data_IF_581930996750
#
_entry.id   IF_581930996750
#
_cell.length_a   1.000
_cell.length_b   1.000
_cell.length_c   1.000
_cell.angle_alpha   90.00
_cell.angle_beta   90.00
_cell.angle_gamma   90.00
#
_symmetry.space_group_name_H-M   'P 1'
#
loop_
_entity.id
_entity.type
_entity.pdbx_description
1 polymer ?
#
# COMPACT_ATOMS: atom_id res chain seq x y z
N UNK A 1 10.87 33.31 26.80
CA UNK A 1 10.54 31.96 27.10
C UNK A 1 8.96 31.33 26.45
N UNK A 2 8.37 32.45 26.40
CA UNK A 2 7.10 32.16 24.97
C UNK A 2 7.85 31.93 23.62
N UNK A 3 8.47 32.03 23.07
CA UNK A 3 9.18 32.38 21.73
C UNK A 3 9.28 30.54 21.86
N UNK A 4 9.78 29.95 22.64
CA UNK A 4 10.50 28.41 22.93
C UNK A 4 9.37 27.54 22.90
N UNK A 5 8.72 28.00 23.60
CA UNK A 5 7.03 26.49 23.40
C UNK A 5 6.47 27.05 22.12
N UNK A 6 6.57 27.95 21.14
CA UNK A 6 5.84 27.85 20.01
C UNK A 6 6.52 26.94 18.68
N UNK A 7 7.76 27.07 18.93
CA UNK A 7 9.18 26.11 18.13
C UNK A 7 9.00 24.73 18.32
N UNK A 8 8.56 24.28 19.89
CA UNK A 8 8.90 23.03 20.35
C UNK A 8 7.25 22.17 19.91
N UNK A 9 6.14 23.24 20.27
CA UNK A 9 4.71 22.59 19.43
C UNK A 9 4.42 23.03 18.08
N UNK A 10 5.20 23.56 17.06
CA UNK A 10 5.77 23.41 15.79
C UNK A 10 6.32 22.40 15.42
N UNK A 11 7.66 22.31 15.69
CA UNK A 11 8.59 20.75 15.42
C UNK A 11 7.46 19.42 15.91
N UNK A 12 6.83 19.10 16.60
CA UNK A 12 5.76 18.18 16.98
C UNK A 12 4.82 17.74 16.00
N UNK A 13 4.31 19.16 16.16
CA UNK A 13 3.28 18.89 14.94
C UNK A 13 3.52 18.46 13.26
N UNK A 14 5.01 19.19 13.26
CA UNK A 14 5.69 18.81 11.78
C UNK A 14 5.72 17.26 12.00
N UNK A 15 6.53 16.54 13.36
CA UNK A 15 6.66 14.74 13.06
C UNK A 15 5.54 14.59 13.43
N UNK A 16 4.33 14.83 13.29
CA UNK A 16 3.28 13.94 13.82
C UNK A 16 2.53 13.78 12.21
N UNK A 17 2.90 15.07 11.42
CA UNK A 17 2.46 14.90 9.79
C UNK A 17 2.93 13.66 8.96
N UNK A 18 4.44 13.71 9.41
CA UNK A 18 5.01 13.32 8.43
C UNK A 18 5.20 11.53 9.01
N UNK A 19 4.74 11.29 10.07
CA UNK A 19 4.75 10.11 10.69
C UNK A 19 2.99 10.03 10.21
N UNK A 20 2.37 10.82 10.00
CA UNK A 20 0.51 9.89 9.54
C UNK A 20 0.64 9.91 8.43
N UNK A 21 1.49 10.28 7.29
CA UNK A 21 1.81 10.40 6.18
C UNK A 21 2.72 8.68 6.38
N UNK A 22 3.28 8.56 6.97
CA UNK A 22 4.36 7.18 7.14
C UNK A 22 3.67 5.95 7.64
N UNK A 23 2.70 6.02 8.34
CA UNK A 23 1.46 5.41 9.03
C UNK A 23 0.12 4.85 8.45
N UNK A 24 0.02 6.33 7.49
CA UNK A 24 -0.93 5.75 5.89
C UNK A 24 -0.71 4.93 5.33
N UNK A 25 0.63 5.21 5.09
CA UNK A 25 1.59 4.26 4.63
C UNK A 25 2.01 3.05 4.84
N UNK A 26 1.79 2.73 6.23
CA UNK A 26 2.23 1.61 6.92
C UNK A 26 0.55 0.79 7.42
N UNK A 27 -0.31 1.17 7.05
CA UNK A 27 -1.46 0.83 7.49
C UNK A 27 -2.43 0.65 5.69
N UNK A 28 -1.93 1.68 4.68
CA UNK A 28 -1.84 1.09 3.70
C UNK A 28 -0.50 -0.21 3.10
N UNK A 29 0.39 -0.02 3.68
CA UNK A 29 0.90 -1.21 3.75
C UNK A 29 0.87 -2.23 4.09
N UNK A 30 0.25 -2.69 5.16
CA UNK A 30 -0.70 -3.91 5.79
C UNK A 30 -1.30 -4.38 5.22
N UNK A 31 -2.78 -3.10 4.47
CA UNK A 31 -3.23 -3.98 2.99
C UNK A 31 -2.51 -3.61 2.19
N UNK A 32 -1.37 -3.15 1.68
CA UNK A 32 -0.09 -3.74 0.48
C UNK A 32 1.15 -3.90 0.82
N UNK A 33 1.36 -4.34 2.41
CA UNK A 33 2.40 -4.91 2.92
C UNK A 33 2.22 -6.70 2.34
N UNK A 34 1.33 -6.74 1.16
CA UNK A 34 1.65 -7.90 0.24
C UNK A 34 2.53 -7.75 -0.84
N UNK A 35 2.46 -6.30 -1.33
CA UNK A 35 3.16 -6.33 -2.77
C UNK A 35 4.32 -6.12 -2.65
N UNK A 36 5.55 -5.73 -1.78
CA UNK A 36 6.91 -5.88 -1.73
C UNK A 36 6.91 -7.28 -1.26
N UNK A 37 6.64 -8.14 -0.44
CA UNK A 37 7.02 -9.30 -0.18
C UNK A 37 6.65 -9.90 -1.45
N UNK A 38 5.87 -9.77 -2.68
CA UNK A 38 5.66 -10.54 -3.98
C UNK A 38 6.79 -10.01 -4.99
N UNK A 39 7.56 -8.73 -4.86
CA UNK A 39 8.67 -8.58 -5.56
C UNK A 39 9.82 -9.08 -5.41
N UNK A 40 9.66 -9.22 -3.76
CA UNK A 40 11.02 -10.76 -3.35
C UNK A 40 11.03 -12.00 -3.84
N UNK A 41 9.91 -12.17 -3.77
CA UNK A 41 9.88 -13.79 -3.68
C UNK A 41 10.70 -14.17 -5.01
N UNK A 42 10.22 -13.32 -5.94
CA UNK A 42 10.61 -13.68 -7.77
C UNK A 42 12.32 -13.56 -7.87
N UNK A 43 12.85 -12.51 -7.45
CA UNK A 43 14.52 -12.54 -7.41
C UNK A 43 15.36 -13.64 -6.94
N UNK A 44 14.41 -14.26 -6.09
CA UNK A 44 15.27 -15.84 -5.54
C UNK A 44 14.86 -17.18 -6.12
N UNK A 45 14.23 -17.02 -6.98
CA UNK A 45 13.28 -18.46 -7.73
C UNK A 45 14.57 -18.74 -8.61
N UNK A 46 15.78 -18.49 -8.63
CA UNK A 46 16.97 -18.95 -9.97
C UNK A 46 17.28 -20.15 -9.59
N UNK A 47 17.16 -20.96 -8.79
CA UNK A 47 17.56 -22.17 -8.67
C UNK A 47 16.36 -23.00 -7.58
N UNK A 48 15.89 -24.08 -8.65
CA UNK A 48 14.80 -24.85 -8.12
C UNK A 48 15.76 -26.19 -7.02
N UNK A 49 15.84 -26.47 -5.82
CA UNK A 49 16.13 -27.75 -5.74
C UNK A 49 14.96 -29.07 -5.84
N UNK A 50 15.00 -30.06 -6.35
CA UNK A 50 14.09 -31.17 -6.02
C UNK A 50 14.94 -31.84 -5.35
N UNK A 51 13.97 -32.20 -4.34
CA UNK A 51 14.09 -32.70 -3.25
C UNK A 51 12.69 -33.42 -2.66
N UNK A 52 12.84 -34.61 -2.74
CA UNK A 52 11.30 -35.36 -2.23
C UNK A 52 11.41 -35.17 -1.15
N UNK A 53 10.17 -34.34 -0.08
CA UNK A 53 9.60 -34.00 0.94
C UNK A 53 8.78 -35.28 1.34
N UNK A 54 8.75 -35.40 2.25
CA UNK A 54 7.47 -36.54 2.99
C UNK A 54 6.45 -36.00 3.66
N UNK A 55 5.23 -36.47 2.81
CA UNK A 55 3.83 -35.79 3.05
C UNK A 55 3.33 -35.64 4.37
N UNK A 56 3.52 -35.35 5.11
CA UNK A 56 3.21 -34.43 6.22
C UNK A 56 1.53 -34.69 5.98
N UNK A 57 0.91 -35.12 6.74
CA UNK A 57 -0.68 -35.78 6.40
C UNK A 57 -1.62 -34.15 7.11
N UNK A 58 -1.87 -34.06 6.86
CA UNK A 58 -2.41 -32.62 7.03
C UNK A 58 -3.77 -32.90 7.57
N UNK A 59 -4.08 -33.46 8.62
CA UNK A 59 -5.50 -33.85 9.72
C UNK A 59 -6.46 -32.83 9.43
N UNK A 60 -7.41 -32.84 8.67
CA UNK A 60 -8.58 -31.92 8.64
C UNK A 60 -8.85 -31.81 10.31
N UNK A 61 -9.01 -30.56 10.53
CA UNK A 61 -9.36 -30.00 11.74
C UNK A 61 -10.86 -30.47 12.27
N UNK A 62 -11.44 -31.35 13.23
CA UNK A 62 -12.84 -32.06 13.40
C UNK A 62 -13.42 -31.11 14.97
N UNK A 63 -12.09 -30.53 15.60
CA UNK A 63 -12.51 -30.12 16.40
C UNK A 63 -12.75 -28.35 16.62
N UNK A 64 -14.50 -27.65 17.04
CA UNK A 64 -14.91 -26.41 16.82
C UNK A 64 -13.75 -26.02 17.42
N UNK A 65 -13.32 -26.20 18.28
CA UNK A 65 -12.20 -24.93 19.35
C UNK A 65 -10.58 -24.89 18.50
N UNK A 66 -10.58 -26.45 17.90
CA UNK A 66 -9.10 -25.98 16.62
C UNK A 66 -9.48 -24.71 15.47
N UNK A 67 -10.75 -25.10 14.98
CA UNK A 67 -10.95 -24.35 13.86
C UNK A 67 -9.93 -22.99 13.59
N UNK A 68 -10.60 -22.24 14.91
CA UNK A 68 -9.97 -20.52 14.91
C UNK A 68 -8.52 -20.68 15.40
N UNK A 69 -7.48 -21.30 15.30
CA UNK A 69 -6.54 -21.15 15.60
C UNK A 69 -5.95 -20.67 14.64
N UNK A 70 -4.50 -19.99 14.95
CA UNK A 70 -3.68 -19.50 14.27
C UNK A 70 -2.87 -20.65 13.33
N UNK A 71 -3.07 -20.48 11.57
CA UNK A 71 -2.69 -21.04 10.76
C UNK A 71 -3.34 -22.52 10.70
N UNK A 72 -4.58 -22.64 11.33
CA UNK A 72 -5.60 -23.55 10.89
C UNK A 72 -6.21 -23.97 10.05
N UNK A 73 -6.16 -25.03 8.97
CA UNK A 73 -6.51 -24.86 7.63
C UNK A 73 -8.05 -25.61 7.61
N UNK A 74 -9.24 -25.04 7.68
CA UNK A 74 -10.64 -24.94 7.82
C UNK A 74 -11.32 -25.17 6.08
N UNK A 75 -12.68 -25.44 5.91
CA UNK A 75 -12.99 -25.62 4.53
C UNK A 75 -14.44 -25.15 5.42
N UNK A 76 -14.70 -23.94 5.39
CA UNK A 76 -15.68 -23.45 5.76
C UNK A 76 -17.35 -23.33 4.50
N UNK A 77 -16.55 -23.80 3.85
CA UNK A 77 -17.85 -24.30 2.81
C UNK A 77 -18.70 -25.74 3.41
N UNK A 78 -18.24 -26.27 3.87
CA UNK A 78 -18.92 -27.12 4.67
C UNK A 78 -19.52 -27.42 5.44
N UNK A 79 -19.69 -25.95 6.01
CA UNK A 79 -21.17 -26.03 7.20
C UNK A 79 -21.74 -24.23 6.79
N UNK A 80 -21.46 -24.49 5.59
CA UNK A 80 -22.07 -23.28 4.85
C UNK A 80 -21.95 -22.13 5.39
N UNK A 81 -21.03 -21.42 6.25
CA UNK A 81 -20.49 -20.30 6.48
C UNK A 81 -20.14 -19.49 5.52
N UNK A 82 -19.70 -20.06 4.67
CA UNK A 82 -18.87 -19.36 3.40
C UNK A 82 -19.60 -19.87 2.10
N UNK A 83 -19.74 -18.90 1.01
CA UNK A 83 -19.94 -19.22 -0.67
C UNK A 83 -18.77 -18.94 -1.10
N UNK A 84 -18.06 -19.85 -1.45
CA UNK A 84 -16.49 -19.44 -2.01
C UNK A 84 -16.93 -19.09 -3.64
N UNK A 85 -16.47 -18.25 -4.47
CA UNK A 85 -16.50 -18.15 -5.62
C UNK A 85 -15.30 -18.93 -6.31
N UNK A 86 -15.42 -18.76 -7.70
CA UNK A 86 -14.25 -19.47 -8.96
C UNK A 86 -13.31 -18.68 -8.02
N UNK A 87 -12.15 -19.32 -7.67
CA UNK A 87 -10.59 -19.09 -7.53
C UNK A 87 -9.47 -19.49 -8.77
N UNK A 88 -9.94 -20.39 -9.49
CA UNK A 88 -8.95 -20.92 -10.99
C UNK A 88 -9.09 -20.52 -12.30
N UNK A 89 -8.37 -19.97 -13.10
CA UNK A 89 -8.55 -19.59 -14.00
C UNK A 89 -8.80 -17.96 -14.27
N UNK A 90 -8.92 -17.02 -13.60
CA UNK A 90 -9.38 -15.92 -13.39
C UNK A 90 -8.40 -14.69 -14.21
N UNK A 91 -9.17 -14.31 -15.04
CA UNK A 91 -8.83 -13.47 -16.23
C UNK A 91 -8.09 -12.10 -15.24
N UNK A 92 -6.64 -11.81 -15.69
CA UNK A 92 -5.67 -10.46 -15.35
C UNK A 92 -5.35 -9.98 -16.05
N UNK A 93 -5.38 -8.73 -16.37
CA UNK A 93 -4.62 -8.04 -17.08
C UNK A 93 -3.91 -7.30 -16.49
N UNK A 94 -2.54 -7.31 -17.12
CA UNK A 94 -1.08 -7.13 -16.62
C UNK A 94 -0.72 -5.71 -16.96
N UNK A 95 -1.62 -4.97 -18.33
CA UNK A 95 -1.48 -3.73 -18.58
C UNK A 95 -1.41 -3.04 -17.26
N UNK A 96 -0.10 -1.94 -17.11
CA UNK A 96 -0.12 -0.90 -15.80
C UNK A 96 -1.11 0.34 -16.36
N UNK A 97 -1.79 0.69 -15.96
CA UNK A 97 -2.58 2.01 -15.40
C UNK A 97 -1.97 3.23 -16.01
N UNK A 98 -2.00 4.49 -16.20
CA UNK A 98 -1.48 5.27 -16.47
C UNK A 98 -0.69 6.23 -14.95
N UNK A 99 -1.60 6.14 -13.89
CA UNK A 99 -1.16 6.43 -12.88
C UNK A 99 0.01 5.66 -12.27
N UNK A 100 -0.10 4.59 -12.13
CA UNK A 100 0.92 3.28 -12.14
C UNK A 100 2.64 3.91 -12.59
N UNK A 101 2.46 4.12 -14.12
CA UNK A 101 3.60 4.72 -14.87
C UNK A 101 4.04 5.85 -13.95
N UNK A 102 3.33 7.03 -13.75
CA UNK A 102 3.54 8.13 -13.29
C UNK A 102 4.49 7.75 -11.67
N UNK A 103 3.41 7.30 -10.80
CA UNK A 103 3.68 6.74 -9.56
C UNK A 103 5.30 5.87 -9.72
N UNK A 104 5.08 4.90 -10.46
CA UNK A 104 6.66 4.12 -10.91
C UNK A 104 8.27 5.28 -11.02
N UNK A 105 7.87 6.51 -12.31
CA UNK A 105 9.01 7.16 -12.19
C UNK A 105 8.65 8.23 -10.88
N UNK A 106 8.14 8.70 -10.41
CA UNK A 106 7.88 9.60 -9.47
C UNK A 106 9.43 9.89 -8.83
N UNK A 107 10.30 8.66 -8.42
CA UNK A 107 11.77 8.86 -7.99
C UNK A 107 12.49 9.43 -8.52
N UNK A 108 12.49 9.08 -9.63
CA UNK A 108 13.28 10.43 -10.75
C UNK A 108 12.99 11.41 -11.52
N UNK A 109 11.86 11.75 -11.18
CA UNK A 109 10.87 13.01 -11.04
C UNK A 109 11.40 13.74 -9.97
N UNK A 110 11.58 13.69 -8.98
CA UNK A 110 11.72 14.38 -7.71
C UNK A 110 13.16 14.97 -8.34
N UNK A 111 13.98 14.19 -8.58
CA UNK A 111 15.38 14.85 -9.31
C UNK A 111 15.76 16.05 -10.31
N UNK A 112 14.71 15.78 -11.21
CA UNK A 112 14.43 17.22 -12.04
C UNK A 112 14.71 18.42 -11.28
N UNK A 113 15.57 19.43 -12.32
CA UNK A 113 15.67 20.76 -11.28
C UNK A 113 15.62 22.09 -12.64
N UNK A 114 15.21 23.50 -11.76
CA UNK A 114 15.17 24.01 -13.21
C UNK A 114 15.71 24.62 -14.17
N UNK A 115 17.07 23.80 -13.98
CA UNK A 115 18.24 24.13 -15.14
C UNK A 115 17.85 23.80 -16.51
N UNK A 116 16.76 23.07 -16.45
CA UNK A 116 16.46 22.30 -18.10
C UNK A 116 14.99 23.34 -18.39
N UNK A 117 15.37 24.31 -19.15
CA UNK A 117 14.18 25.26 -19.42
C UNK A 117 13.26 24.92 -20.45
N UNK A 118 11.91 24.59 -20.60
CA UNK A 118 11.34 24.46 -21.39
C UNK A 118 9.51 24.80 -21.13
N UNK A 119 8.89 25.27 -22.25
CA UNK A 119 7.26 25.72 -21.94
C UNK A 119 6.50 24.23 -21.46
N UNK A 120 6.14 24.05 -20.37
CA UNK A 120 4.95 23.05 -20.34
C UNK A 120 3.92 23.20 -21.08
N UNK A 121 3.76 22.12 -21.60
CA UNK A 121 2.36 21.51 -22.57
C UNK A 121 1.42 20.85 -21.95
N UNK A 122 0.28 20.58 -22.08
CA UNK A 122 -0.88 19.85 -22.10
C UNK A 122 0.03 18.13 -22.30
N UNK A 123 -0.11 17.25 -21.22
CA UNK A 123 0.45 15.79 -21.22
C UNK A 123 1.67 16.19 -20.72
N UNK A 124 2.53 16.79 -20.81
CA UNK A 124 4.04 17.20 -19.92
C UNK A 124 3.72 16.44 -18.81
N UNK A 125 4.91 15.77 -18.37
CA UNK A 125 5.21 15.47 -16.63
C UNK A 125 5.83 16.46 -15.37
N UNK A 126 5.50 17.13 -15.29
CA UNK A 126 5.83 18.00 -13.91
C UNK A 126 6.35 17.15 -12.23
N UNK A 127 7.20 18.33 -11.87
CA UNK A 127 7.63 18.29 -10.62
C UNK A 127 7.47 19.80 -9.81
N UNK A 128 6.70 19.74 -9.15
CA UNK A 128 6.20 21.26 -8.85
C UNK A 128 6.37 21.20 -6.99
N UNK A 129 6.43 22.62 -6.47
CA UNK A 129 5.97 22.49 -4.48
C UNK A 129 5.03 23.58 -5.02
N UNK A 130 4.50 22.78 -3.68
CA UNK A 130 2.83 23.83 -3.58
C UNK A 130 2.81 23.92 -1.90
N UNK A 131 2.78 25.04 -1.80
CA UNK A 131 2.66 26.03 -0.60
C UNK A 131 1.05 26.92 -0.75
N UNK A 132 0.48 26.07 0.51
CA UNK A 132 -0.96 26.78 0.74
C UNK A 132 -1.13 27.24 1.75
N UNK A 133 -1.87 28.56 1.73
CA UNK A 133 -2.63 29.83 2.85
C UNK A 133 -3.34 30.05 2.59
N UNK A 134 -4.13 30.52 3.77
CA UNK A 134 -5.33 30.64 4.05
C UNK A 134 -5.05 32.50 4.70
N UNK A 135 -5.97 33.06 4.58
CA UNK A 135 -5.68 35.04 5.09
C UNK A 135 -4.29 34.87 4.70
N UNK A 136 -3.33 34.48 4.42
CA UNK A 136 -1.98 35.23 4.06
C UNK A 136 -0.95 34.23 5.10
N UNK A 137 -1.71 33.43 6.01
CA UNK A 137 -0.96 32.47 6.97
C UNK A 137 -0.41 31.03 6.41
N UNK A 138 0.58 30.23 5.90
CA UNK A 138 0.84 29.01 5.58
C UNK A 138 -0.06 28.18 6.32
N UNK A 139 -0.30 27.68 5.67
CA UNK A 139 -1.14 25.96 6.05
C UNK A 139 -0.51 24.91 5.97
N UNK A 140 0.16 24.73 6.90
CA UNK A 140 1.20 23.34 6.90
C UNK A 140 0.64 21.66 5.99
N UNK A 141 -1.11 21.75 6.59
CA UNK A 141 -1.50 20.70 5.79
C UNK A 141 -2.21 21.20 4.31
N UNK A 142 -1.87 21.77 3.93
CA UNK A 142 -1.95 22.13 2.39
C UNK A 142 -0.47 22.55 1.39
N UNK A 143 0.73 22.08 2.18
CA UNK A 143 2.15 22.54 1.08
C UNK A 143 2.82 21.12 1.61
N UNK A 144 3.12 20.44 -0.04
CA UNK A 144 3.61 19.87 -0.74
C UNK A 144 5.40 20.53 -1.21
N UNK A 145 5.96 19.15 -1.21
CA UNK A 145 7.47 19.65 -1.87
C UNK A 145 7.22 18.27 -2.56
N UNK A 146 8.16 18.68 -3.89
CA UNK A 146 8.24 17.26 -4.63
C UNK A 146 7.16 16.51 -5.82
N UNK A 147 5.50 17.31 -5.70
CA UNK A 147 4.74 17.09 -6.59
C UNK A 147 4.46 16.66 -7.71
N UNK A 148 4.54 15.49 -8.09
CA UNK A 148 4.65 14.73 -9.54
C UNK A 148 3.13 14.43 -10.28
N UNK A 149 2.94 15.35 -10.91
CA UNK A 149 1.96 15.59 -11.75
C UNK A 149 2.08 15.10 -13.72
N UNK A 150 1.03 14.68 -14.56
CA UNK A 150 0.87 14.73 -15.33
C UNK A 150 -0.51 16.03 -15.94
N UNK A 151 0.43 17.25 -16.65
CA UNK A 151 -0.88 18.25 -16.86
C UNK A 151 -1.64 17.71 -17.78
N UNK A 152 -3.15 17.80 -17.30
CA UNK A 152 -4.61 17.47 -18.22
C UNK A 152 -5.05 16.05 -18.12
N UNK A 153 -4.65 15.52 -16.86
CA UNK A 153 -5.07 14.14 -16.04
C UNK A 153 -5.91 14.77 -14.61
N UNK A 154 -6.05 16.37 -14.56
CA UNK A 154 -7.25 17.18 -13.45
C UNK A 154 -6.89 16.19 -12.26
N UNK A 155 -5.95 15.83 -11.59
CA UNK A 155 -5.68 15.25 -10.27
C UNK A 155 -5.61 15.93 -9.33
N UNK A 156 -5.11 17.25 -9.30
CA UNK A 156 -4.68 18.47 -8.87
C UNK A 156 -5.76 19.35 -9.18
N UNK A 157 -6.75 19.19 -9.64
CA UNK A 157 -7.42 20.44 -10.10
C UNK A 157 -6.92 21.09 -11.70
N UNK A 158 -7.94 21.27 -12.66
CA UNK A 158 -8.49 21.66 -13.87
C UNK A 158 -7.71 23.06 -14.30
N UNK A 159 -7.78 24.06 -12.82
CA UNK A 159 -7.39 25.42 -12.68
C UNK A 159 -5.31 25.20 -12.53
N UNK A 160 -5.44 24.76 -11.74
CA UNK A 160 -3.70 24.53 -11.57
C UNK A 160 -3.28 23.91 -12.90
N UNK A 161 -3.51 23.30 -13.28
CA UNK A 161 -2.97 22.55 -14.22
C UNK A 161 -3.31 23.14 -15.50
N UNK A 162 -4.41 23.98 -15.75
CA UNK A 162 -4.03 25.21 -16.93
C UNK A 162 -3.25 26.47 -16.93
N UNK A 163 -2.94 26.76 -15.25
CA UNK A 163 -2.40 27.70 -15.55
C UNK A 163 -0.76 27.65 -15.09
N UNK A 164 -0.33 25.84 -15.15
CA UNK A 164 0.98 25.40 -15.61
C UNK A 164 1.49 25.50 -16.74
N UNK A 165 0.15 25.47 -17.89
CA UNK A 165 0.24 25.19 -19.29
C UNK A 165 1.65 27.06 -20.05
N UNK A 166 2.39 26.65 -20.71
CA UNK A 166 3.01 27.79 -20.93
C UNK A 166 4.32 28.18 -19.98
N UNK A 167 4.18 27.97 -18.69
CA UNK A 167 4.94 28.25 -17.64
C UNK A 167 6.03 27.56 -17.93
N UNK A 168 7.39 27.39 -17.50
CA UNK A 168 8.84 26.96 -17.26
C UNK A 168 9.22 26.54 -15.80
N UNK A 169 10.02 25.23 -16.13
CA UNK A 169 11.25 25.25 -15.30
C UNK A 169 11.56 26.78 -13.87
N UNK A 170 11.67 27.08 -12.66
CA UNK A 170 11.94 28.05 -12.19
C UNK A 170 10.53 29.04 -11.99
N UNK A 171 9.73 29.10 -12.85
CA UNK A 171 8.87 29.60 -12.32
C UNK A 171 7.48 29.79 -11.41
N UNK A 172 6.83 30.88 -10.68
CA UNK A 172 6.06 30.66 -9.72
C UNK A 172 5.09 31.35 -10.03
N UNK A 173 3.82 30.74 -9.34
CA UNK A 173 2.21 31.11 -9.80
C UNK A 173 1.65 31.02 -8.85
N UNK A 174 0.30 31.70 -8.45
CA UNK A 174 -0.83 31.09 -7.60
C UNK A 174 -1.73 31.02 -8.46
N UNK A 175 -2.43 30.18 -7.49
CA UNK A 175 -4.03 29.70 -7.75
C UNK A 175 -4.65 29.42 -6.51
N UNK A 176 -5.99 30.31 -6.54
CA UNK A 176 -6.81 30.39 -5.48
C UNK A 176 -8.10 29.46 -5.59
N UNK A 177 -8.08 28.74 -4.89
CA UNK A 177 -9.54 27.50 -4.53
C UNK A 177 -10.57 28.16 -3.06
N UNK A 178 -11.74 27.70 -3.48
CA UNK A 178 -12.77 27.88 -2.45
C UNK A 178 -12.71 26.41 -1.85
N UNK A 179 -12.60 26.26 -0.82
CA UNK A 179 -12.49 25.16 0.04
C UNK A 179 -14.18 24.37 0.21
N UNK A 180 -14.28 23.05 -0.09
CA UNK A 180 -15.55 22.23 -0.31
C UNK A 180 -16.12 22.19 1.04
N UNK A 181 -17.09 21.69 1.31
CA UNK A 181 -17.34 20.92 3.13
C UNK A 181 -16.88 19.70 3.89
N UNK A 182 -15.73 18.86 2.28
CA UNK A 182 -14.93 17.78 2.58
C UNK A 182 -13.93 18.16 3.77
N UNK A 183 -13.83 19.20 3.83
CA UNK A 183 -12.07 19.56 4.08
C UNK A 183 -13.02 20.75 5.58
N UNK A 184 -13.45 20.08 6.55
CA UNK A 184 -14.17 20.48 7.76
C UNK A 184 -13.49 22.04 8.25
N UNK A 185 -12.75 22.39 8.40
CA UNK A 185 -11.54 23.11 9.38
C UNK A 185 -11.71 24.24 8.33
N UNK A 186 -11.83 24.23 6.89
CA UNK A 186 -11.63 25.12 5.78
C UNK A 186 -12.85 25.43 5.00
N UNK A 187 -13.90 24.74 5.43
CA UNK A 187 -14.95 24.96 4.64
C UNK A 187 -15.42 26.20 4.55
N UNK A 188 -15.46 26.58 3.05
CA UNK A 188 -15.69 27.95 2.13
C UNK A 188 -14.59 28.46 2.74
N UNK A 189 -13.51 28.39 2.81
CA UNK A 189 -12.13 29.24 3.29
C UNK A 189 -11.88 29.30 1.72
N UNK A 190 -10.89 30.56 1.48
CA UNK A 190 -10.48 30.44 0.29
C UNK A 190 -8.42 30.46 0.59
N UNK A 191 -8.18 29.30 0.01
CA UNK A 191 -7.22 29.09 -0.19
C UNK A 191 -6.07 29.09 -1.14
N UNK A 192 -5.17 30.13 -1.10
CA UNK A 192 -4.16 30.73 -2.41
C UNK A 192 -3.03 29.53 -2.15
N UNK A 193 -2.73 28.98 -3.03
CA UNK A 193 -2.02 27.57 -3.28
C UNK A 193 -0.48 28.67 -4.27
N UNK A 194 0.33 29.07 -3.68
CA UNK A 194 1.96 29.72 -4.43
C UNK A 194 2.66 28.08 -4.80
N UNK A 195 2.19 28.00 -5.73
CA UNK A 195 3.39 26.74 -6.65
C UNK A 195 4.62 27.59 -7.13
N UNK A 196 5.61 26.30 -7.15
CA UNK A 196 7.00 26.58 -8.09
C UNK A 196 6.85 25.58 -8.99
N UNK A 197 7.55 25.79 -10.09
CA UNK A 197 8.03 24.61 -11.07
C UNK A 197 9.28 24.12 -10.63
N UNK A 198 9.09 22.99 -10.23
CA UNK A 198 10.92 22.39 -10.06
C UNK A 198 11.64 21.90 -11.43
N UNK A 199 10.32 21.07 -12.16
CA UNK A 199 11.05 20.56 -13.38
C UNK A 199 9.97 20.34 -14.18
N UNK A 200 10.36 20.13 -15.51
CA UNK A 200 9.58 19.42 -16.28
C UNK A 200 10.29 18.30 -17.37
N UNK A 201 10.40 17.07 -17.27
CA UNK A 201 10.24 15.75 -17.80
C UNK A 201 10.23 16.07 -19.17
N UNK A 202 11.71 15.86 -19.74
CA UNK A 202 11.80 16.06 -21.18
C UNK A 202 12.91 15.10 -21.35
N UNK A 203 13.19 14.74 -23.21
CA UNK A 203 14.40 14.25 -23.70
C UNK A 203 15.66 14.35 -22.99
N UNK A 204 15.74 15.33 -22.28
CA UNK A 204 17.00 15.24 -21.62
C UNK A 204 17.19 14.84 -20.54
N UNK A 205 15.53 14.73 -19.33
CA UNK A 205 16.03 14.32 -18.41
C UNK A 205 15.66 12.74 -18.66
N UNK A 206 15.34 11.76 -19.15
CA UNK A 206 14.64 10.96 -20.25
C UNK A 206 15.90 9.76 -20.67
N UNK A 207 17.11 10.79 -21.28
CA UNK A 207 18.10 10.21 -21.31
C UNK A 207 19.44 9.86 -20.56
N UNK A 208 19.41 11.34 -19.49
CA UNK A 208 20.05 11.41 -18.15
C UNK A 208 19.93 10.03 -17.22
N UNK A 209 18.25 10.09 -17.02
CA UNK A 209 17.81 9.43 -15.73
C UNK A 209 18.27 7.41 -16.38
N UNK A 210 18.16 7.43 -17.93
CA UNK A 210 18.67 6.15 -18.24
C UNK A 210 19.66 5.99 -18.67
N UNK A 211 20.67 6.40 -18.00
CA UNK A 211 22.21 6.86 -18.32
C UNK A 211 22.03 6.14 -19.99
N UNK A 212 21.55 6.97 -21.08
CA UNK A 212 21.21 6.86 -22.16
C UNK A 212 20.44 5.85 -22.60
N UNK A 213 20.28 5.12 -22.24
CA UNK A 213 19.33 3.53 -23.03
C UNK A 213 18.17 4.15 -23.36
N UNK A 214 17.46 5.25 -23.11
CA UNK A 214 15.80 5.94 -23.33
C UNK A 214 16.14 6.95 -23.67
N UNK A 215 16.62 7.99 -24.87
CA UNK A 215 16.99 9.05 -24.87
C UNK A 215 15.37 9.93 -25.53
N UNK A 216 14.23 9.79 -25.34
CA UNK A 216 12.94 10.39 -25.39
C UNK A 216 11.98 10.03 -24.34
N UNK A 217 11.29 10.48 -24.27
CA UNK A 217 10.42 10.95 -23.29
C UNK A 217 9.30 9.49 -23.34
N UNK A 218 8.95 9.54 -24.53
CA UNK A 218 8.22 8.43 -25.03
C UNK A 218 8.96 7.31 -24.93
N UNK A 219 10.44 6.90 -24.84
CA UNK A 219 11.13 5.47 -24.61
C UNK A 219 11.37 5.33 -23.07
N UNK A 220 11.20 6.03 -22.88
CA UNK A 220 11.65 6.04 -21.11
C UNK A 220 10.12 5.26 -20.63
N UNK A 221 8.93 6.12 -20.96
CA UNK A 221 8.02 6.14 -20.75
C UNK A 221 7.28 4.47 -20.92
N UNK A 222 7.93 3.58 -22.15
CA UNK A 222 7.75 2.66 -22.87
C UNK A 222 8.51 1.49 -21.93
N UNK A 223 9.60 1.83 -21.53
CA UNK A 223 10.09 1.11 -20.67
C UNK A 223 10.05 0.50 -19.43
N UNK A 224 9.39 1.81 -18.29
CA UNK A 224 8.83 1.76 -17.60
C UNK A 224 7.55 1.10 -17.59
N UNK A 225 6.73 1.29 -18.60
CA UNK A 225 5.51 0.70 -18.61
C UNK A 225 5.78 -0.90 -18.87
N UNK A 226 7.11 -1.20 -19.48
CA UNK A 226 7.54 -2.94 -20.12
C UNK A 226 8.02 -3.83 -18.69
N UNK A 227 8.62 -2.77 -17.68
CA UNK A 227 9.31 -3.14 -16.42
C UNK A 227 7.70 -3.36 -15.48
N UNK A 228 6.81 -2.96 -15.44
CA UNK A 228 5.80 -2.65 -14.79
C UNK A 228 5.08 -4.17 -15.31
N UNK A 229 4.70 -4.13 -16.53
CA UNK A 229 4.09 -5.23 -17.27
C UNK A 229 4.26 -6.46 -16.92
N UNK A 230 5.99 -6.97 -17.00
CA UNK A 230 6.13 -7.95 -16.24
C UNK A 230 6.37 -8.04 -14.79
N UNK A 231 6.63 -7.15 -14.08
CA UNK A 231 6.05 -7.78 -12.78
C UNK A 231 4.55 -7.92 -12.41
N UNK A 232 3.42 -7.31 -13.28
CA UNK A 232 1.91 -7.60 -13.26
C UNK A 232 1.92 -8.62 -13.89
N UNK A 233 2.68 -9.76 -14.86
CA UNK A 233 2.41 -10.82 -15.12
C UNK A 233 2.94 -12.15 -14.13
N UNK A 234 3.94 -11.71 -13.07
CA UNK A 234 4.31 -11.98 -11.94
C UNK A 234 3.23 -13.22 -11.48
N UNK A 235 3.58 -14.35 -10.82
CA UNK A 235 1.92 -15.07 -9.98
C UNK A 235 1.69 -14.55 -9.04
N UNK A 236 3.20 -13.64 -8.30
CA UNK A 236 2.10 -13.21 -7.15
C UNK A 236 1.35 -12.10 -7.18
N UNK A 237 1.97 -10.83 -8.30
CA UNK A 237 1.38 -9.55 -8.57
C UNK A 237 -0.30 -10.08 -9.19
N UNK A 238 0.02 -11.05 -10.36
CA UNK A 238 -1.40 -11.35 -10.76
C UNK A 238 -2.35 -12.19 -9.61
N UNK A 239 -1.75 -12.89 -8.69
CA UNK A 239 -2.31 -13.54 -7.92
C UNK A 239 -3.10 -12.58 -6.86
N UNK A 240 -2.44 -11.39 -6.44
CA UNK A 240 -3.21 -10.30 -5.70
C UNK A 240 -4.43 -9.66 -6.43
N UNK A 241 -4.01 -9.28 -7.52
CA UNK A 241 -5.02 -9.05 -8.64
C UNK A 241 -6.34 -10.13 -8.70
N UNK A 242 -6.12 -11.27 -9.30
CA UNK A 242 -6.92 -12.40 -8.95
C UNK A 242 -7.73 -12.58 -7.31
N UNK A 243 -7.17 -12.04 -6.36
CA UNK A 243 -7.44 -12.61 -4.63
C UNK A 243 -8.65 -11.28 -4.71
N UNK A 244 -8.41 -10.28 -5.15
CA UNK A 244 -9.71 -8.83 -5.02
C UNK A 244 -11.07 -9.38 -5.98
N UNK A 245 -10.79 -10.39 -6.98
CA UNK A 245 -11.99 -10.55 -7.32
C UNK A 245 -12.80 -11.78 -6.93
N UNK A 246 -11.48 -13.06 -6.17
CA UNK A 246 -12.23 -13.69 -4.90
C UNK A 246 -13.00 -13.75 -3.83
N UNK A 247 -11.96 -12.16 -3.31
CA UNK A 247 -12.95 -11.76 -1.86
C UNK A 247 -13.95 -11.11 -2.51
N UNK A 248 -14.47 -10.28 -3.32
CA UNK A 248 -15.29 -9.51 -3.57
C UNK A 248 -16.75 -10.55 -3.81
N UNK A 249 -16.46 -11.36 -4.81
CA UNK A 249 -17.45 -12.28 -5.18
C UNK A 249 -17.58 -13.79 -4.14
N UNK A 250 -16.64 -13.61 -3.35
CA UNK A 250 -17.24 -14.40 -1.83
C UNK A 250 -18.35 -14.34 -1.16
N UNK A 251 -19.16 -14.94 -0.49
CA UNK A 251 -20.00 -14.17 0.26
C UNK A 251 -19.84 -15.14 1.96
N UNK A 252 -19.98 -14.20 3.00
CA UNK A 252 -19.70 -14.84 4.17
C UNK A 252 -21.33 -14.65 4.59
N UNK A 253 -21.67 -15.96 5.04
CA UNK A 253 -23.16 -16.21 5.68
C UNK A 253 -23.23 -16.02 7.59
N UNK A 254 -22.54 -16.16 7.97
CA UNK A 254 -21.82 -16.02 9.54
C UNK A 254 -20.23 -16.18 9.96
N UNK A 255 -19.65 -15.17 10.46
CA UNK A 255 -18.34 -15.40 11.06
C UNK A 255 -18.59 -16.47 11.66
N UNK A 256 -17.11 -16.94 12.23
CA UNK A 256 -16.76 -17.66 13.41
C UNK A 256 -16.64 -15.92 14.80
N UNK A 257 -17.53 -16.67 16.02
CA UNK A 257 -17.50 -15.29 17.06
C UNK A 257 -16.38 -15.54 17.64
N UNK A 258 -15.42 -16.62 17.69
CA UNK A 258 -14.51 -15.74 18.45
C UNK A 258 -13.12 -14.89 17.42
N UNK A 259 -13.52 -15.68 16.33
CA UNK A 259 -12.29 -14.80 15.33
C UNK A 259 -12.66 -13.64 14.89
N UNK A 260 -13.77 -13.30 14.58
CA UNK A 260 -14.57 -12.28 14.84
C UNK A 260 -14.41 -11.03 15.66
N UNK A 261 -14.77 -11.37 17.15
CA UNK A 261 -14.03 -10.70 18.48
C UNK A 261 -12.89 -10.67 18.75
N UNK A 262 -11.47 -11.45 18.48
CA UNK A 262 -10.48 -10.81 17.94
C UNK A 262 -10.07 -9.83 17.37
N UNK A 263 -10.46 -9.79 16.09
CA UNK A 263 -10.16 -8.84 15.40
C UNK A 263 -10.88 -7.75 15.37
N UNK A 264 -12.08 -7.41 15.78
CA UNK A 264 -12.33 -6.53 16.57
C UNK A 264 -11.56 -6.07 17.72
N UNK A 265 -10.88 -6.62 18.47
CA UNK A 265 -10.61 -6.18 19.48
C UNK A 265 -8.55 -5.74 19.00
N UNK A 266 -8.15 -6.53 18.25
CA UNK A 266 -6.73 -6.17 17.12
C UNK A 266 -7.02 -4.79 16.57
N UNK A 267 -8.08 -4.71 15.80
CA UNK A 267 -8.05 -3.30 14.79
C UNK A 267 -8.02 -2.12 16.02
N UNK A 268 -9.29 -2.27 17.00
CA UNK A 268 -8.98 -1.03 18.30
C UNK A 268 -7.89 -0.71 18.91
N UNK A 269 -6.78 -1.93 19.38
CA UNK A 269 -5.72 -1.94 19.69
C UNK A 269 -4.72 -0.92 18.95
N UNK A 270 -4.94 -1.64 17.41
CA UNK A 270 -3.76 -0.81 16.30
C UNK A 270 -4.21 0.90 16.18
N UNK A 271 -5.70 1.30 16.31
CA UNK A 271 -6.12 2.55 16.02
C UNK A 271 -5.55 3.51 17.61
N UNK A 272 -5.45 2.52 18.67
CA UNK A 272 -5.40 3.08 20.04
C UNK A 272 -3.59 3.21 20.65
N UNK A 273 -2.96 2.21 19.75
CA UNK A 273 -1.28 2.36 19.53
C UNK A 273 -1.53 3.40 18.80
N UNK A 274 -1.86 3.84 17.62
CA UNK A 274 -1.49 4.36 16.85
C UNK A 274 -1.79 6.16 17.56
N UNK A 275 -2.96 6.32 18.23
CA UNK A 275 -3.07 7.43 19.17
C UNK A 275 -1.88 7.73 19.99
N UNK A 276 -1.56 6.65 20.59
CA UNK A 276 -0.52 6.58 21.52
C UNK A 276 0.86 7.20 21.35
N UNK A 277 1.26 6.84 19.85
CA UNK A 277 2.29 7.35 19.73
C UNK A 277 2.09 8.92 18.75
N UNK A 278 1.21 9.21 18.13
CA UNK A 278 1.03 10.37 17.72
C UNK A 278 0.41 11.29 18.80
N UNK A 279 0.31 10.99 19.81
CA UNK A 279 0.09 11.61 21.37
C UNK A 279 -1.48 12.46 21.02
N UNK A 280 -2.09 12.03 20.47
CA UNK A 280 -3.72 12.35 19.99
C UNK A 280 -4.83 11.24 20.39
N UNK A 281 -5.79 11.76 20.58
CA UNK A 281 -7.38 10.83 21.25
C UNK A 281 -7.47 9.66 20.14
N UNK A 282 -8.13 8.94 20.76
CA UNK A 282 -8.48 7.42 20.12
C UNK A 282 -9.40 7.65 19.35
N UNK A 283 -9.97 8.93 19.46
CA UNK A 283 -11.10 9.32 18.19
C UNK A 283 -10.75 10.48 17.50
N UNK A 284 -9.78 10.95 17.25
CA UNK A 284 -8.91 11.65 16.65
C UNK A 284 -7.89 11.11 15.16
N UNK A 285 -7.65 9.97 16.35
CA UNK A 285 -7.06 8.60 14.87
C UNK A 285 -7.84 7.83 14.47
N UNK A 286 -8.59 7.64 14.89
CA UNK A 286 -10.23 7.20 13.73
C UNK A 286 -10.78 8.29 12.60
N UNK A 287 -10.76 9.87 13.45
CA UNK A 287 -11.08 10.55 12.28
C UNK A 287 -10.04 10.73 11.31
N UNK A 288 -8.52 10.44 11.58
CA UNK A 288 -7.62 10.44 10.70
C UNK A 288 -7.75 9.90 9.62
N UNK A 289 -8.41 8.76 9.39
CA UNK A 289 -8.47 7.24 8.24
C UNK A 289 -9.98 7.54 8.14
N UNK A 290 -11.26 8.83 8.58
CA UNK A 290 -12.47 8.47 8.03
C UNK A 290 -13.00 7.57 8.21
N UNK A 291 -12.42 6.83 10.02
CA UNK A 291 -13.65 5.90 10.58
C UNK A 291 -13.55 6.14 11.95
N UNK A 292 -14.85 5.39 12.22
CA UNK A 292 -15.31 5.86 13.70
C UNK A 292 -15.61 4.10 14.24
N UNK A 293 -15.67 4.53 15.52
CA UNK A 293 -16.03 3.23 16.25
C UNK A 293 -16.95 2.20 15.77
N UNK A 294 -18.03 2.66 14.86
CA UNK A 294 -18.96 1.29 13.85
C UNK A 294 -18.50 1.20 13.13
N UNK A 295 -17.68 1.49 12.30
CA UNK A 295 -16.98 1.09 10.89
C UNK A 295 -15.85 -0.01 11.29
N UNK A 296 -15.45 0.20 12.47
CA UNK A 296 -13.87 -0.89 12.90
C UNK A 296 -15.17 -2.35 12.73
N UNK A 297 -15.96 -2.77 12.78
CA UNK A 297 -16.54 -3.62 13.06
C UNK A 297 -16.60 -4.68 11.46
N UNK A 298 -16.80 -3.63 10.28
CA UNK A 298 -16.80 -3.79 9.28
C UNK A 298 -15.77 -4.04 8.66
N UNK A 299 -14.49 -3.55 9.08
CA UNK A 299 -12.72 -3.67 8.80
C UNK A 299 -13.08 -5.19 9.18
N UNK A 300 -12.58 -5.09 10.25
CA UNK A 300 -12.62 -6.55 11.12
C UNK A 300 -13.31 -7.97 10.32
N UNK A 301 -14.74 -8.17 10.18
CA UNK A 301 -15.24 -8.63 8.99
C UNK A 301 -14.79 -8.71 7.75
N UNK A 302 -13.92 -8.13 7.39
CA UNK A 302 -13.71 -7.96 5.91
C UNK A 302 -12.30 -8.86 5.96
N UNK A 303 -11.36 -8.67 7.17
CA UNK A 303 -10.37 -9.75 7.33
C UNK A 303 -10.66 -10.79 8.13
N UNK A 304 -11.74 -11.34 8.62
CA UNK A 304 -11.94 -12.30 8.84
C UNK A 304 -12.73 -12.96 7.65
N UNK A 305 -13.22 -12.77 6.77
CA UNK A 305 -13.62 -12.89 5.20
C UNK A 305 -12.18 -13.60 4.37
N UNK A 306 -11.19 -12.84 4.59
CA UNK A 306 -10.08 -13.35 3.68
C UNK A 306 -9.60 -14.17 4.15
N UNK A 307 -9.52 -14.51 5.70
CA UNK A 307 -9.08 -16.01 6.38
C UNK A 307 -9.56 -16.83 6.21
N UNK A 308 -11.17 -16.61 6.49
CA UNK A 308 -11.93 -17.69 5.80
C UNK A 308 -11.70 -18.26 4.36
N UNK A 309 -11.79 -17.37 3.44
CA UNK A 309 -11.17 -17.79 1.87
C UNK A 309 -9.92 -18.75 2.35
N UNK A 310 -9.20 -18.11 2.51
CA UNK A 310 -7.72 -18.47 2.21
C UNK A 310 -7.36 -20.01 3.08
N UNK A 311 -8.50 -19.79 4.79
CA UNK A 311 -8.22 -21.54 4.79
C UNK A 311 -8.96 -22.57 3.98
N UNK A 312 -9.85 -22.15 3.70
CA UNK A 312 -10.60 -22.80 2.82
C UNK A 312 -10.20 -23.27 1.52
N UNK A 313 -9.56 -22.20 0.67
CA UNK A 313 -9.07 -22.82 -0.36
C UNK A 313 -7.87 -23.37 -0.34
N UNK A 314 -6.88 -23.19 0.54
CA UNK A 314 -5.82 -24.14 1.04
C UNK A 314 -6.12 -25.56 1.59
N UNK A 315 -7.76 -25.79 2.69
CA UNK A 315 -8.04 -26.62 2.82
C UNK A 315 -8.22 -27.95 1.50
N UNK A 316 -9.16 -27.37 0.30
CA UNK A 316 -9.36 -27.50 -0.52
C UNK A 316 -8.29 -28.10 -1.96
N UNK A 317 -6.83 -27.04 -1.76
CA UNK A 317 -6.02 -27.78 -2.89
C UNK A 317 -4.51 -28.24 -1.98
N UNK A 318 -4.96 -28.52 -0.96
CA UNK A 318 -4.19 -29.20 0.30
C UNK A 318 -2.81 -28.18 0.63
N UNK A 319 -3.00 -26.79 0.63
CA UNK A 319 -1.85 -26.21 1.07
C UNK A 319 -1.16 -25.96 2.04
N UNK A 320 0.34 -26.54 2.50
CA UNK A 320 0.86 -26.60 4.17
C UNK A 320 1.84 -25.43 4.28
N UNK A 321 1.46 -24.83 4.96
CA UNK A 321 2.60 -23.68 5.64
C UNK A 321 3.49 -24.42 5.91
N UNK A 322 5.01 -24.18 5.62
CA UNK A 322 5.85 -24.99 6.12
C UNK A 322 6.69 -24.12 6.86
N UNK A 323 7.40 -24.22 8.00
CA UNK A 323 8.24 -23.74 8.98
C UNK A 323 9.07 -22.33 8.29
N UNK A 324 9.81 -22.79 7.61
CA UNK A 324 11.25 -21.81 6.41
C UNK A 324 10.52 -20.82 5.82
N UNK A 325 9.40 -20.88 5.09
CA UNK A 325 8.25 -20.37 4.13
C UNK A 325 8.06 -19.14 5.17
N UNK A 326 7.60 -19.58 6.20
CA UNK A 326 6.89 -19.19 7.28
C UNK A 326 7.74 -17.98 8.19
N UNK A 327 9.19 -18.58 8.41
CA UNK A 327 9.78 -17.93 9.08
C UNK A 327 10.67 -16.87 7.93
N UNK A 328 11.19 -16.83 6.86
CA UNK A 328 10.95 -15.65 5.94
C UNK A 328 10.09 -14.88 5.42
N UNK A 329 8.83 -15.16 5.76
CA UNK A 329 7.84 -13.86 5.10
C UNK A 329 7.70 -13.17 6.72
N UNK A 330 7.73 -13.58 7.49
CA UNK A 330 7.96 -13.06 8.86
C UNK A 330 9.71 -12.04 9.17
N UNK A 331 10.25 -12.37 8.87
CA UNK A 331 11.86 -11.69 8.84
C UNK A 331 11.66 -10.19 7.85
N UNK A 332 10.90 -10.68 6.66
CA UNK A 332 10.66 -9.89 5.74
C UNK A 332 9.72 -8.81 5.85
N UNK A 333 8.70 -9.08 6.10
CA UNK A 333 7.52 -8.07 6.91
C UNK A 333 8.02 -6.94 8.01
N UNK A 334 8.84 -7.85 9.10
CA UNK A 334 9.40 -6.83 9.74
C UNK A 334 10.95 -6.06 9.35
N UNK A 335 11.62 -6.79 8.24
CA UNK A 335 12.61 -5.83 8.10
C UNK A 335 12.02 -5.20 7.08
N UNK A 336 11.28 -4.43 6.31
CA UNK A 336 10.77 -3.55 5.04
C UNK A 336 9.92 -2.63 6.36
N UNK A 337 10.04 -2.77 7.19
CA UNK A 337 9.46 -1.25 8.29
C UNK A 337 10.52 -0.94 8.96
N UNK A 338 11.74 -0.86 8.82
CA UNK A 338 12.93 -0.23 9.53
C UNK A 338 13.61 0.31 8.25
N UNK A 339 13.90 1.89 8.44
CA UNK A 339 14.43 2.26 7.80
C UNK A 339 16.17 2.45 8.25
N UNK A 340 16.87 1.16 7.76
CA UNK A 340 18.04 1.13 8.01
C UNK A 340 18.33 -0.40 8.40
N UNK A 341 19.63 -0.64 8.00
CA UNK A 341 20.53 -1.93 7.64
C UNK A 341 20.63 -2.70 9.37
N UNK A 342 19.76 -3.11 9.94
CA UNK A 342 19.64 -3.60 10.77
C UNK A 342 19.76 -5.31 10.74
N UNK A 343 20.46 -5.55 10.60
CA UNK A 343 21.06 -7.15 10.70
C UNK A 343 20.50 -8.19 12.16
N UNK A 344 19.63 -7.11 13.33
CA UNK A 344 19.23 -7.50 14.84
C UNK A 344 18.71 -8.68 14.33
N UNK A 345 17.85 -8.94 13.51
CA UNK A 345 16.64 -9.46 13.41
C UNK A 345 16.68 -10.96 13.08
N UNK A 346 18.27 -11.38 12.54
CA UNK A 346 19.01 -12.48 11.46
C UNK A 346 19.14 -13.55 12.43
N UNK A 347 18.85 -13.26 13.82
CA UNK A 347 19.26 -14.20 14.76
C UNK A 347 18.39 -14.58 15.47
N UNK A 348 17.21 -14.35 15.47
CA UNK A 348 16.07 -14.03 16.31
C UNK A 348 15.36 -15.59 15.92
N UNK A 349 14.73 -16.67 16.91
CA UNK A 349 14.11 -17.50 16.44
C UNK A 349 13.06 -17.59 16.08
N UNK A 350 12.09 -18.29 16.11
CA UNK A 350 10.76 -18.22 15.11
C UNK A 350 9.56 -17.33 15.75
N UNK A 351 9.76 -18.00 17.78
CA UNK A 351 8.81 -17.91 18.64
C UNK A 351 8.97 -16.27 18.97
N UNK A 352 10.30 -15.86 18.83
CA UNK A 352 10.82 -14.53 18.98
C UNK A 352 9.64 -13.75 18.32
N UNK A 353 10.22 -13.69 16.96
CA UNK A 353 9.89 -13.08 15.92
C UNK A 353 7.97 -13.11 15.78
N UNK A 354 7.60 -13.71 15.74
CA UNK A 354 6.01 -14.13 16.33
C UNK A 354 5.18 -13.26 17.14
N UNK A 355 6.38 -13.26 18.15
CA UNK A 355 5.61 -12.72 19.33
C UNK A 355 5.76 -11.10 19.08
N UNK A 356 6.74 -10.44 18.67
CA UNK A 356 7.13 -9.22 17.66
C UNK A 356 6.06 -8.57 17.17
N UNK A 357 5.77 -9.75 15.79
CA UNK A 357 4.86 -9.47 14.29
C UNK A 357 4.06 -9.56 15.24
N UNK A 358 3.21 -10.39 16.75
CA UNK A 358 1.86 -9.69 17.00
C UNK A 358 1.61 -8.76 18.30
N UNK A 359 3.07 -8.30 18.58
CA UNK A 359 3.07 -6.62 19.27
C UNK A 359 2.70 -5.70 18.25
N UNK A 360 3.57 -5.49 16.97
CA UNK A 360 3.50 -4.48 16.13
C UNK A 360 2.22 -4.61 15.26
N UNK A 361 1.40 -5.72 14.52
CA UNK A 361 0.81 -5.82 14.45
C UNK A 361 -0.44 -6.44 14.63
N UNK A 362 -0.61 -6.84 15.59
CA UNK A 362 -1.89 -7.30 16.57
C UNK A 362 -2.34 -8.67 15.66
N UNK A 363 -2.10 -8.86 14.92
CA UNK A 363 -2.42 -10.02 13.70
C UNK A 363 -2.13 -11.61 14.48
N UNK A 364 -2.43 -12.44 13.10
CA UNK A 364 -2.60 -13.34 13.70
C UNK A 364 -1.55 -13.90 12.15
N UNK A 365 -0.12 -13.83 12.53
CA UNK A 365 0.75 -14.19 11.63
C UNK A 365 0.73 -15.43 10.74
N UNK A 366 0.24 -16.47 11.16
CA UNK A 366 0.06 -17.44 10.09
C UNK A 366 -1.15 -17.67 9.75
N UNK A 367 -2.09 -16.91 9.98
CA UNK A 367 -3.05 -16.79 8.67
C UNK A 367 -2.93 -16.00 7.84
N UNK A 368 -1.97 -14.58 8.22
CA UNK A 368 -1.79 -13.86 7.30
C UNK A 368 -0.62 -14.53 6.08
N UNK A 369 0.15 -14.99 6.47
CA UNK A 369 1.06 -16.05 5.39
C UNK A 369 0.02 -16.92 4.67
N UNK A 370 -0.88 -17.78 5.34
CA UNK A 370 -1.71 -18.59 4.28
C UNK A 370 -2.48 -17.84 3.44
N UNK A 371 -2.61 -16.58 3.63
CA UNK A 371 -3.16 -15.85 2.82
C UNK A 371 -2.56 -15.31 1.58
N UNK A 372 -1.15 -15.00 1.81
CA UNK A 372 -0.08 -14.66 0.94
C UNK A 372 0.40 -16.08 0.15
N UNK A 373 0.04 -17.32 1.04
CA UNK A 373 0.11 -18.85 -0.05
C UNK A 373 -0.59 -18.88 -1.20
N UNK A 374 -2.00 -18.47 -0.22
CA UNK A 374 -3.58 -18.93 -1.79
C UNK A 374 -3.29 -18.02 -2.43
N UNK A 375 -2.92 -16.78 -2.22
CA UNK A 375 -2.52 -15.89 -3.54
C UNK A 375 -1.79 -16.20 -4.48
N UNK A 376 -0.53 -16.35 -4.39
CA UNK A 376 0.64 -17.14 -5.03
C UNK A 376 0.19 -18.21 -5.71
N UNK A 377 -0.37 -19.02 -4.63
CA UNK A 377 -1.19 -20.48 -5.48
C UNK A 377 -2.16 -20.01 -7.14
N UNK A 378 -3.19 -19.51 -6.55
CA UNK A 378 -4.33 -19.07 -7.44
C UNK A 378 -3.13 -17.86 -8.42
N UNK A 379 -2.29 -17.11 -8.31
CA UNK A 379 -1.22 -16.02 -9.45
C UNK A 379 -0.79 -17.36 -10.59
N UNK A 380 -0.40 -18.58 -10.24
CA UNK A 380 0.36 -19.61 -10.91
C UNK A 380 -0.82 -20.40 -11.68
N UNK A 381 -2.47 -19.78 -11.72
CA UNK A 381 -2.97 -20.61 -12.47
C UNK A 381 -4.17 -19.04 -12.85
N UNK A 382 -3.96 -18.25 -12.70
CA UNK A 382 -4.66 -16.78 -13.60
C UNK A 382 -4.65 -17.25 -15.45
N UNK A 383 -5.00 -16.24 -15.93
CA UNK A 383 -5.10 -16.36 -17.03
C UNK A 383 -4.59 -14.82 -17.95
N UNK A 384 -4.00 -14.68 -18.04
CA UNK A 384 -3.13 -13.15 -18.53
C UNK A 384 -4.07 -12.91 -20.03
N UNK A 385 -4.37 -11.94 -19.66
CA UNK A 385 -5.39 -11.03 -21.02
C UNK A 385 -4.28 -9.78 -21.27
N UNK A 386 -4.47 -9.84 -22.54
CA UNK A 386 -3.41 -8.58 -23.58
C UNK A 386 -1.74 -8.74 -23.12
N UNK A 387 -1.51 -9.69 -22.53
CA UNK A 387 0.25 -9.76 -22.31
C UNK A 387 0.61 -10.20 -23.46
#
# INVERSE_FOLDING_TARGET
>A
MAFKKGEDEVEKKRNSYIIVILVAAVMLAVAAGVIGVSIWMENRHGSSPQGGGKTASSTAVTDPGDREKDGAVVDYTKDGSLTLSGYMGIEVDPEPADGDVLEAMEPDMVKMTDKHKGKIQAGDIVCIDQEGSVQGEVYEGLTEEDLVLRVGDHEYGEELEKKLVGRQPGDTLTVSEVMGDEYEELSGETVDYKITVKGRFDDYYANEFSGGKYPTVEKYIAHVKEELQKENESPSVAGESAWDTVVSESKVSRYPDSLLKEEIKNTKSQYKNFAELQGITYEEALSSFGQDEESLEGIAEDMVKERMIAKTIAAKENLVLDDARYKDYLMQTMMDNEEGEDNSKSGKSLEELEKEYRNDYGSRPKDDMLILLVQSFIGDKVKLINA
#
